data_IF_224363766780
#
_entry.id   IF_224363766780
#
_cell.length_a   1.000
_cell.length_b   1.000
_cell.length_c   1.000
_cell.angle_alpha   90.00
_cell.angle_beta   90.00
_cell.angle_gamma   90.00
#
_symmetry.space_group_name_H-M   'P 1'
#
loop_
_entity.id
_entity.type
_entity.pdbx_description
1 polymer ?
#
# COMPACT_ATOMS: atom_id res chain seq x y z
N UNK A 1 18.29 28.59 22.88
CA UNK A 1 17.13 28.42 22.63
C UNK A 1 17.22 27.91 20.34
N UNK A 2 16.70 26.71 20.64
CA UNK A 2 17.07 25.86 19.88
C UNK A 2 16.60 26.26 18.03
N UNK A 3 17.63 26.55 17.43
CA UNK A 3 17.84 27.80 15.95
C UNK A 3 16.57 26.00 14.86
N UNK A 4 15.58 26.37 15.01
CA UNK A 4 14.87 25.38 13.35
C UNK A 4 15.39 25.95 12.18
N UNK A 5 16.50 24.84 12.00
CA UNK A 5 16.99 25.08 10.11
C UNK A 5 15.85 24.22 9.56
N UNK A 6 15.49 25.23 8.33
CA UNK A 6 14.60 24.80 7.31
C UNK A 6 15.27 24.00 6.24
N UNK A 7 14.29 23.72 6.18
CA UNK A 7 14.37 22.28 5.25
C UNK A 7 13.77 22.22 3.60
N UNK A 8 14.50 22.86 2.87
CA UNK A 8 14.32 22.87 1.81
C UNK A 8 14.86 22.02 0.90
N UNK A 9 13.77 20.78 0.49
CA UNK A 9 14.36 20.12 -0.17
C UNK A 9 13.32 20.54 -1.72
N UNK A 10 14.05 20.69 -2.14
CA UNK A 10 13.61 20.96 -3.82
C UNK A 10 13.45 19.68 -4.18
N UNK A 11 11.64 19.49 -4.58
CA UNK A 11 11.51 18.56 -5.59
C UNK A 11 11.00 19.46 -6.66
N UNK A 12 11.65 19.13 -8.22
CA UNK A 12 10.97 19.71 -9.25
C UNK A 12 9.57 19.33 -9.47
N UNK A 13 8.59 20.39 -9.54
CA UNK A 13 7.18 19.76 -9.82
C UNK A 13 7.14 19.56 -11.63
N UNK A 14 8.22 18.93 -12.42
CA UNK A 14 8.42 18.88 -13.58
C UNK A 14 8.59 17.56 -14.17
N UNK A 15 8.29 16.63 -13.28
CA UNK A 15 8.24 14.84 -13.92
C UNK A 15 7.03 14.38 -13.82
N UNK A 16 5.98 15.67 -13.62
CA UNK A 16 4.89 14.16 -14.10
C UNK A 16 3.46 14.66 -14.92
N UNK A 17 3.69 13.68 -16.41
CA UNK A 17 3.66 14.34 -17.44
C UNK A 17 2.02 13.62 -17.26
N UNK A 18 1.00 14.26 -17.85
CA UNK A 18 -0.38 13.85 -17.61
C UNK A 18 -0.99 12.79 -18.96
N UNK A 19 -0.06 11.72 -18.64
CA UNK A 19 -0.15 10.79 -19.65
C UNK A 19 -0.62 9.51 -19.00
N UNK A 20 -0.40 9.76 -17.29
CA UNK A 20 -0.58 8.35 -16.26
C UNK A 20 -1.83 8.30 -15.73
N UNK A 21 -2.94 8.69 -16.30
CA UNK A 21 -4.53 8.40 -16.35
C UNK A 21 -4.27 6.72 -15.65
N UNK A 22 -4.40 6.41 -14.67
CA UNK A 22 -4.84 5.08 -14.38
C UNK A 22 -6.34 4.97 -14.95
N UNK A 23 -6.78 3.50 -15.33
CA UNK A 23 -8.03 3.28 -16.17
C UNK A 23 -8.32 3.58 -14.89
N UNK A 24 -9.98 3.57 -14.55
CA UNK A 24 -10.65 3.40 -13.87
C UNK A 24 -10.91 2.10 -13.69
N UNK A 25 -10.81 1.72 -11.93
CA UNK A 25 -10.96 0.38 -11.76
C UNK A 25 -12.23 0.63 -11.04
N UNK A 26 -12.93 -0.59 -12.20
CA UNK A 26 -14.64 -1.43 -12.40
C UNK A 26 -14.55 -1.70 -10.87
N UNK A 27 -14.72 -1.48 -9.81
CA UNK A 27 -15.18 -2.35 -8.22
C UNK A 27 -16.16 -3.45 -8.40
N UNK A 28 -17.38 -3.48 -9.54
CA UNK A 28 -18.21 -4.31 -9.31
C UNK A 28 -18.23 -5.49 -9.76
N UNK A 29 -16.91 -6.15 -9.66
CA UNK A 29 -16.94 -7.69 -10.59
C UNK A 29 -16.21 -8.78 -9.70
N UNK A 30 -17.12 -9.76 -9.12
CA UNK A 30 -17.25 -10.72 -8.17
C UNK A 30 -15.50 -11.43 -8.38
N UNK A 31 -14.42 -11.39 -8.54
CA UNK A 31 -13.79 -12.36 -8.75
C UNK A 31 -13.64 -13.10 -7.76
N UNK A 32 -14.35 -14.31 -7.74
CA UNK A 32 -14.02 -15.45 -6.67
C UNK A 32 -12.50 -15.73 -7.04
N UNK A 33 -11.35 -15.08 -6.55
CA UNK A 33 -9.68 -15.33 -6.49
C UNK A 33 -9.84 -17.02 -5.37
N UNK A 34 -10.58 -18.06 -5.40
CA UNK A 34 -9.88 -19.35 -4.80
C UNK A 34 -7.95 -19.39 -4.81
N UNK A 35 -7.70 -18.54 -3.75
CA UNK A 35 -5.97 -18.66 -3.04
C UNK A 35 -5.56 -20.69 -3.03
N UNK A 36 -5.68 -21.17 -4.00
CA UNK A 36 -5.33 -22.81 -4.43
C UNK A 36 -3.20 -22.74 -3.69
N UNK A 37 -3.05 -22.43 -2.46
CA UNK A 37 -1.90 -22.91 -2.34
C UNK A 37 -1.16 -23.76 -2.41
N UNK A 38 -0.50 -23.92 -4.27
CA UNK A 38 0.20 -24.92 -4.39
C UNK A 38 1.46 -24.72 -4.11
N UNK A 39 1.85 -24.98 -2.78
CA UNK A 39 3.42 -25.44 -2.57
C UNK A 39 4.20 -26.44 -3.27
N UNK A 40 4.56 -26.32 -4.32
CA UNK A 40 5.64 -27.09 -5.29
C UNK A 40 6.61 -27.34 -4.42
N UNK A 41 7.36 -28.30 -3.54
CA UNK A 41 8.52 -29.03 -3.46
C UNK A 41 9.37 -29.61 -4.80
N UNK A 42 10.40 -28.57 -5.72
CA UNK A 42 11.46 -29.31 -6.58
C UNK A 42 12.46 -29.86 -6.20
N UNK A 43 11.88 -31.17 -6.03
CA UNK A 43 13.02 -32.44 -5.92
C UNK A 43 13.09 -33.38 -7.01
N UNK A 44 14.75 -32.38 -7.66
CA UNK A 44 15.31 -33.25 -9.44
C UNK A 44 15.96 -34.35 -8.53
N UNK A 45 15.35 -35.62 -8.81
CA UNK A 45 16.49 -36.33 -8.25
C UNK A 45 16.46 -37.15 -9.90
N UNK A 46 17.72 -37.70 -10.44
CA UNK A 46 18.58 -37.86 -11.93
C UNK A 46 18.67 -39.27 -11.33
N UNK A 47 18.24 -40.22 -12.32
CA UNK A 47 18.55 -41.53 -11.72
C UNK A 47 19.53 -42.08 -12.93
N UNK A 48 20.71 -42.37 -13.21
CA UNK A 48 21.59 -42.78 -14.03
C UNK A 48 21.38 -44.23 -14.64
N UNK A 49 21.09 -44.05 -16.04
CA UNK A 49 20.86 -45.57 -17.06
C UNK A 49 21.58 -46.49 -17.16
N UNK A 50 22.54 -47.17 -16.40
CA UNK A 50 23.57 -47.30 -17.74
C UNK A 50 23.58 -49.35 -17.51
N UNK A 51 22.84 -49.57 -18.20
CA UNK A 51 22.56 -51.37 -18.60
C UNK A 51 23.38 -51.76 -19.85
N UNK A 52 24.77 -52.03 -19.83
CA UNK A 52 25.47 -52.78 -20.97
C UNK A 52 24.91 -54.03 -21.20
N UNK A 53 24.29 -54.07 -22.35
CA UNK A 53 23.70 -55.28 -23.06
C UNK A 53 24.86 -56.28 -23.81
N UNK A 54 25.04 -57.40 -23.79
CA UNK A 54 26.52 -58.05 -24.31
C UNK A 54 25.94 -58.65 -26.01
N UNK A 55 26.09 -58.22 -26.86
CA UNK A 55 25.53 -58.40 -28.51
C UNK A 55 26.20 -60.12 -29.23
N UNK A 56 27.17 -60.49 -28.33
CA UNK A 56 27.51 -61.83 -28.82
C UNK A 56 26.71 -62.73 -28.74
N UNK A 57 25.56 -62.69 -27.69
CA UNK A 57 24.97 -64.03 -27.09
C UNK A 57 23.65 -63.92 -28.16
N UNK A 58 23.11 -63.06 -28.76
CA UNK A 58 22.33 -62.61 -30.37
C UNK A 58 22.17 -63.06 -30.94
N UNK A 59 23.50 -63.06 -31.62
CA UNK A 59 24.04 -63.87 -32.94
C UNK A 59 23.81 -64.94 -32.59
N UNK A 60 24.48 -66.29 -31.76
CA UNK A 60 24.34 -67.28 -31.26
C UNK A 60 22.66 -67.93 -31.49
N UNK A 61 21.86 -66.96 -30.56
CA UNK A 61 20.03 -67.01 -30.94
C UNK A 61 19.87 -67.61 -32.40
N UNK A 62 19.95 -66.44 -33.53
CA UNK A 62 19.13 -66.25 -34.58
C UNK A 62 20.09 -66.91 -35.29
N UNK A 63 20.99 -67.85 -35.54
CA UNK A 63 21.48 -68.65 -36.18
C UNK A 63 20.88 -69.93 -36.32
N UNK A 64 20.54 -70.19 -35.32
CA UNK A 64 19.45 -71.81 -35.16
C UNK A 64 18.29 -72.13 -35.68
N UNK A 65 17.43 -70.73 -35.75
CA UNK A 65 15.82 -70.72 -36.09
C UNK A 65 15.96 -70.85 -37.67
N UNK A 66 14.52 -71.04 -38.15
CA UNK A 66 14.27 -71.93 -39.06
C UNK A 66 13.54 -69.99 -39.78
N UNK A 67 13.62 -69.86 -41.34
CA UNK A 67 12.76 -69.21 -41.94
C UNK A 67 11.68 -68.43 -41.59
N UNK A 68 10.73 -69.20 -41.06
CA UNK A 68 9.45 -69.20 -40.38
C UNK A 68 9.46 -68.13 -38.93
N UNK A 69 10.13 -69.03 -38.44
CA UNK A 69 10.84 -68.46 -36.85
C UNK A 69 11.05 -66.97 -36.90
N UNK A 70 12.30 -66.43 -37.99
CA UNK A 70 12.76 -65.46 -38.25
C UNK A 70 11.77 -64.51 -38.44
N UNK A 71 11.07 -64.60 -39.42
CA UNK A 71 9.88 -64.44 -39.81
C UNK A 71 9.14 -63.43 -38.22
N UNK A 72 8.75 -64.44 -37.69
CA UNK A 72 7.66 -63.96 -36.74
C UNK A 72 7.95 -63.07 -35.76
N UNK A 73 10.11 -63.40 -35.31
CA UNK A 73 10.61 -62.64 -34.57
C UNK A 73 10.33 -61.02 -35.34
N UNK A 74 10.38 -61.03 -36.19
CA UNK A 74 10.69 -59.95 -36.33
C UNK A 74 9.43 -58.83 -36.83
N UNK A 75 8.36 -59.58 -36.85
CA UNK A 75 6.85 -59.14 -36.81
C UNK A 75 6.66 -58.90 -35.92
N UNK A 76 6.74 -59.65 -34.68
CA UNK A 76 6.88 -59.24 -33.05
C UNK A 76 7.47 -58.09 -32.59
N UNK A 77 8.75 -58.13 -33.07
CA UNK A 77 9.54 -56.44 -32.89
C UNK A 77 8.93 -55.57 -33.68
N UNK A 78 8.48 -55.55 -34.92
CA UNK A 78 8.35 -54.50 -35.42
C UNK A 78 6.88 -54.02 -34.57
N UNK A 79 5.56 -54.94 -34.02
CA UNK A 79 4.46 -54.59 -33.59
C UNK A 79 5.10 -54.42 -31.79
N UNK A 80 5.89 -54.52 -31.05
CA UNK A 80 6.72 -53.80 -30.20
C UNK A 80 6.44 -52.37 -30.21
N UNK A 81 7.57 -52.48 -31.25
CA UNK A 81 8.09 -50.73 -31.72
C UNK A 81 6.82 -49.82 -32.21
N UNK A 82 6.26 -50.35 -32.84
CA UNK A 82 4.98 -49.61 -33.04
C UNK A 82 3.99 -49.25 -32.17
N UNK A 83 3.52 -50.56 -31.19
CA UNK A 83 2.93 -50.52 -29.91
C UNK A 83 3.55 -49.26 -28.24
N UNK A 84 5.09 -48.99 -28.58
CA UNK A 84 6.14 -48.05 -27.89
C UNK A 84 6.05 -47.06 -28.55
N UNK A 85 5.92 -46.97 -29.77
CA UNK A 85 5.68 -45.36 -30.55
C UNK A 85 4.26 -44.82 -30.15
N UNK A 86 3.37 -45.75 -30.20
CA UNK A 86 1.99 -45.27 -29.83
C UNK A 86 2.48 -44.77 -28.07
N UNK A 87 2.62 -45.65 -27.59
CA UNK A 87 2.07 -45.51 -26.02
C UNK A 87 3.23 -44.13 -25.90
N UNK A 88 4.84 -43.73 -26.39
CA UNK A 88 5.21 -42.39 -26.44
C UNK A 88 4.31 -41.46 -26.36
N UNK A 89 3.94 -41.34 -27.81
CA UNK A 89 3.02 -40.53 -28.60
C UNK A 89 1.80 -40.35 -27.60
N UNK A 90 1.27 -41.47 -27.06
CA UNK A 90 -0.17 -41.18 -26.13
C UNK A 90 0.46 -40.84 -24.64
N UNK A 91 1.67 -41.04 -23.84
CA UNK A 91 2.17 -40.38 -22.96
C UNK A 91 2.95 -38.71 -23.03
N UNK A 92 3.29 -38.26 -24.71
CA UNK A 92 3.63 -37.01 -24.70
C UNK A 92 2.30 -36.21 -24.62
N UNK A 93 1.16 -36.67 -25.36
CA UNK A 93 0.15 -35.85 -25.66
C UNK A 93 -0.53 -35.60 -24.34
N UNK A 94 -0.68 -36.87 -22.61
CA UNK A 94 -0.69 -36.38 -21.93
C UNK A 94 -0.06 -35.02 -20.80
N UNK A 95 1.16 -35.30 -21.02
CA UNK A 95 1.99 -34.30 -20.09
C UNK A 95 2.32 -32.94 -21.03
N UNK A 96 1.53 -32.75 -21.89
CA UNK A 96 1.32 -31.10 -22.79
C UNK A 96 0.12 -30.94 -21.98
N UNK A 97 -0.94 -32.13 -21.81
CA UNK A 97 -2.52 -31.39 -20.89
C UNK A 97 -1.47 -30.64 -19.27
N UNK A 98 -0.67 -30.96 -19.28
CA UNK A 98 -0.21 -29.82 -17.99
C UNK A 98 0.27 -28.70 -18.30
N UNK A 99 -0.97 -28.09 -18.66
CA UNK A 99 -1.06 -26.47 -19.13
C UNK A 99 0.20 -25.45 -18.09
N UNK A 100 1.36 -24.82 -18.42
CA UNK A 100 2.20 -24.02 -17.15
C UNK A 100 0.61 -23.30 -17.04
N UNK A 101 0.50 -22.81 -15.94
CA UNK A 101 -0.43 -22.24 -15.49
C UNK A 101 -0.49 -20.47 -16.25
N UNK A 102 -1.44 -20.26 -16.71
CA UNK A 102 -1.38 -18.72 -17.74
C UNK A 102 -0.45 -17.79 -16.66
N UNK A 103 0.91 -17.70 -16.99
CA UNK A 103 1.52 -16.20 -15.89
C UNK A 103 0.93 -15.16 -16.78
N UNK A 104 0.86 -14.21 -16.03
CA UNK A 104 0.36 -12.57 -16.33
C UNK A 104 1.73 -12.14 -16.59
N UNK A 105 2.07 -11.74 -18.01
CA UNK A 105 3.43 -11.18 -18.22
C UNK A 105 2.85 -9.20 -18.66
N UNK A 106 2.07 -8.83 -18.18
CA UNK A 106 1.79 -7.67 -18.55
C UNK A 106 2.90 -6.94 -17.56
N UNK A 107 3.13 -5.27 -17.75
CA UNK A 107 3.78 -4.14 -17.21
C UNK A 107 3.51 -4.31 -16.05
N UNK A 108 2.22 -4.40 -15.67
CA UNK A 108 1.67 -3.74 -14.20
C UNK A 108 1.67 -5.51 -13.29
N UNK A 109 1.55 -6.61 -14.28
CA UNK A 109 1.61 -7.83 -13.52
C UNK A 109 3.15 -7.69 -13.09
N UNK A 110 3.90 -7.67 -13.90
CA UNK A 110 5.79 -7.57 -13.79
C UNK A 110 5.97 -6.61 -12.47
N UNK A 111 5.29 -5.24 -12.75
CA UNK A 111 5.80 -4.40 -11.72
C UNK A 111 5.24 -4.40 -9.90
N UNK A 112 4.04 -5.21 -10.32
CA UNK A 112 3.15 -5.62 -8.62
C UNK A 112 3.96 -6.80 -8.27
N UNK A 113 4.49 -7.89 -9.10
CA UNK A 113 4.93 -9.38 -8.44
C UNK A 113 6.63 -8.44 -8.18
N UNK A 114 6.56 -7.65 -8.43
CA UNK A 114 8.59 -7.15 -7.90
C UNK A 114 8.39 -6.42 -6.78
N UNK A 115 7.27 -5.47 -6.72
CA UNK A 115 6.90 -4.85 -5.52
C UNK A 115 6.73 -5.57 -4.54
N UNK A 116 5.62 -6.55 -4.81
CA UNK A 116 5.33 -7.63 -3.66
C UNK A 116 6.81 -8.55 -3.37
N UNK A 117 7.28 -8.62 -4.04
CA UNK A 117 8.70 -9.65 -3.84
C UNK A 117 9.49 -8.93 -3.13
N UNK A 118 9.97 -7.44 -3.43
CA UNK A 118 10.58 -6.89 -2.29
C UNK A 118 10.31 -6.46 -1.06
N UNK A 119 9.45 -6.72 -0.49
CA UNK A 119 9.24 -6.74 0.83
C UNK A 119 9.25 -7.98 1.26
N UNK A 120 9.13 -9.13 0.86
CA UNK A 120 9.14 -10.64 1.26
C UNK A 120 10.13 -11.11 2.18
N UNK A 121 10.12 -11.73 3.00
CA UNK A 121 11.75 -12.40 3.79
C UNK A 121 11.20 -14.09 4.05
N UNK A 122 11.74 -14.25 2.84
CA UNK A 122 11.75 -16.01 2.71
C UNK A 122 12.19 -16.77 3.67
N UNK A 123 13.17 -16.39 4.35
CA UNK A 123 14.18 -17.10 5.62
C UNK A 123 12.99 -17.30 6.67
N UNK A 124 11.48 -16.99 6.66
CA UNK A 124 10.60 -16.73 7.17
C UNK A 124 9.48 -18.40 7.05
N UNK A 125 8.87 -19.07 7.83
CA UNK A 125 7.76 -20.03 7.72
C UNK A 125 6.65 -19.21 7.63
N UNK A 126 5.61 -18.43 6.84
CA UNK A 126 4.47 -17.73 6.48
C UNK A 126 3.61 -18.68 7.64
N UNK A 127 3.52 -19.87 8.07
CA UNK A 127 2.90 -20.73 8.93
C UNK A 127 3.22 -20.18 10.70
N UNK A 128 4.75 -19.47 10.74
CA UNK A 128 5.32 -19.01 12.35
C UNK A 128 5.24 -17.71 11.83
N UNK A 129 5.27 -17.09 11.39
CA UNK A 129 4.81 -15.39 11.42
C UNK A 129 4.65 -14.71 10.00
N UNK A 130 2.80 -14.85 9.42
CA UNK A 130 2.75 -14.35 8.35
C UNK A 130 3.44 -12.65 7.95
N UNK A 131 3.48 -12.05 9.22
CA UNK A 131 3.81 -10.49 9.06
C UNK A 131 5.15 -10.31 8.54
N UNK A 132 6.58 -10.66 9.68
CA UNK A 132 7.78 -10.81 9.02
C UNK A 132 7.96 -11.76 7.41
N UNK A 133 7.45 -12.47 7.33
CA UNK A 133 7.24 -13.22 5.89
C UNK A 133 7.43 -12.09 5.32
N UNK A 134 6.06 -11.57 4.91
CA UNK A 134 5.31 -10.45 3.98
C UNK A 134 6.08 -9.20 4.06
N UNK A 135 6.45 -8.28 5.28
CA UNK A 135 7.06 -7.27 5.41
C UNK A 135 8.27 -6.81 6.00
N UNK A 136 8.82 -8.16 6.39
CA UNK A 136 10.40 -8.77 7.35
C UNK A 136 11.24 -8.09 6.37
N UNK A 137 11.56 -7.74 4.97
CA UNK A 137 12.65 -7.42 3.94
C UNK A 137 12.27 -5.54 3.96
N UNK A 138 10.56 -5.28 3.80
CA UNK A 138 10.32 -3.90 3.65
C UNK A 138 10.68 -2.98 4.88
N UNK A 139 10.72 -3.31 6.05
CA UNK A 139 10.96 -3.28 7.21
C UNK A 139 12.59 -2.87 7.36
N UNK A 140 13.56 -3.76 6.99
CA UNK A 140 14.66 -3.33 7.25
C UNK A 140 15.26 -2.36 5.77
N UNK A 141 14.08 -2.27 5.14
CA UNK A 141 14.73 -1.27 3.99
C UNK A 141 14.28 0.03 4.20
N UNK A 142 12.75 0.22 4.48
CA UNK A 142 12.59 1.79 4.80
C UNK A 142 12.53 2.10 6.29
N UNK A 143 13.37 3.00 6.56
CA UNK A 143 14.10 3.07 7.86
C UNK A 143 12.73 4.64 7.94
N UNK A 144 12.26 5.18 9.17
CA UNK A 144 11.51 6.31 9.08
C UNK A 144 12.44 7.52 9.11
N UNK A 145 11.64 8.50 7.94
CA UNK A 145 12.24 9.52 7.73
C UNK A 145 12.44 10.26 9.07
N UNK A 146 13.02 11.46 9.14
CA UNK A 146 12.93 12.54 9.94
C UNK A 146 11.59 13.07 10.20
N UNK A 147 11.18 13.45 10.90
CA UNK A 147 9.83 14.31 11.57
C UNK A 147 8.74 13.41 11.10
N UNK A 148 9.00 12.06 11.32
CA UNK A 148 7.57 11.01 11.50
C UNK A 148 8.33 10.49 12.60
N UNK A 149 7.00 9.79 13.33
CA UNK A 149 7.11 9.02 14.49
C UNK A 149 6.56 7.57 14.29
N UNK A 150 6.44 7.45 12.67
CA UNK A 150 6.07 5.84 11.97
C UNK A 150 6.15 6.00 10.73
N UNK A 151 6.29 4.85 9.81
CA UNK A 151 6.13 4.53 8.73
C UNK A 151 5.78 3.96 8.49
N UNK A 152 5.24 3.71 7.10
CA UNK A 152 3.70 2.76 6.67
C UNK A 152 4.06 2.93 5.21
N UNK A 153 3.47 2.11 4.41
CA UNK A 153 2.84 1.94 2.84
C UNK A 153 1.93 3.16 2.80
N UNK A 154 0.79 3.19 3.22
CA UNK A 154 -0.21 4.48 3.78
C UNK A 154 -0.15 5.69 4.12
N UNK A 155 0.81 5.54 4.74
CA UNK A 155 1.98 7.29 4.79
C UNK A 155 3.03 7.54 3.82
N UNK A 156 3.57 6.47 3.18
CA UNK A 156 4.27 6.57 1.89
C UNK A 156 3.14 7.62 0.60
N UNK A 157 1.88 6.87 0.62
CA UNK A 157 0.63 7.30 -0.24
C UNK A 157 0.48 8.63 0.34
N UNK A 158 -0.03 8.99 1.69
CA UNK A 158 -0.29 10.16 2.08
C UNK A 158 0.84 11.55 1.75
N UNK A 159 2.20 11.04 1.93
CA UNK A 159 3.07 11.91 1.41
C UNK A 159 3.02 12.05 0.06
N UNK A 160 2.90 11.25 -0.94
CA UNK A 160 2.78 11.53 -2.30
C UNK A 160 1.49 11.98 -2.86
N UNK A 161 0.05 12.19 -1.80
CA UNK A 161 -1.16 12.89 -2.34
C UNK A 161 -0.84 14.78 -1.61
N UNK A 162 -0.26 14.31 -0.76
CA UNK A 162 0.07 15.82 0.05
C UNK A 162 1.39 16.25 -1.10
N UNK A 163 2.23 16.23 -1.31
CA UNK A 163 2.98 16.30 -2.82
C UNK A 163 2.33 16.93 -4.07
N UNK A 164 0.99 15.86 -4.51
CA UNK A 164 0.14 16.50 -5.59
C UNK A 164 -0.71 17.95 -5.19
N UNK A 165 -1.13 17.72 -4.08
CA UNK A 165 -2.32 18.95 -3.35
C UNK A 165 -1.31 20.00 -3.70
N UNK A 166 0.14 19.52 -2.88
CA UNK A 166 0.79 21.32 -2.91
C UNK A 166 1.26 21.73 -4.11
N UNK A 167 1.22 20.85 -5.25
CA UNK A 167 1.48 21.33 -6.61
C UNK A 167 0.61 21.82 -7.08
N UNK A 168 -0.85 21.66 -6.79
CA UNK A 168 -2.29 22.47 -7.23
C UNK A 168 -2.47 23.65 -6.73
N UNK A 169 -2.18 23.51 -5.43
CA UNK A 169 -2.46 24.77 -4.44
C UNK A 169 -1.54 25.87 -4.53
N UNK A 170 -0.01 25.92 -5.51
CA UNK A 170 0.86 26.43 -5.88
C UNK A 170 0.98 27.03 -7.19
N UNK A 171 0.22 25.85 -8.27
CA UNK A 171 0.42 26.17 -9.31
C UNK A 171 -0.89 27.02 -10.11
N UNK A 172 -1.72 27.23 -9.47
CA UNK A 172 -3.10 28.14 -9.39
C UNK A 172 -2.92 29.64 -8.91
N UNK A 173 -2.21 30.09 -9.43
CA UNK A 173 -2.01 31.52 -9.57
C UNK A 173 -2.76 31.77 -9.69
N UNK A 174 -4.12 32.62 -8.39
CA UNK A 174 -4.96 33.03 -9.26
C UNK A 174 -4.82 34.29 -10.03
N UNK A 175 -5.76 33.69 -11.21
CA UNK A 175 -6.12 34.40 -12.39
C UNK A 175 -6.71 35.23 -12.16
N UNK A 176 -6.15 36.49 -11.81
CA UNK A 176 -7.07 37.90 -10.94
C UNK A 176 -7.76 38.28 -12.02
N UNK A 177 -8.70 37.80 -13.01
CA UNK A 177 -9.56 37.94 -13.85
C UNK A 177 -10.99 37.43 -13.50
N UNK A 178 -11.31 36.35 -12.40
CA UNK A 178 -12.21 36.02 -12.01
C UNK A 178 -13.26 36.17 -10.45
N UNK A 179 -13.57 36.98 -10.74
CA UNK A 179 -14.79 37.75 -9.55
C UNK A 179 -15.42 36.49 -8.90
N UNK A 180 -14.83 35.86 -8.21
CA UNK A 180 -15.61 34.48 -7.54
C UNK A 180 -15.26 34.07 -6.00
N UNK A 181 -15.78 34.03 -5.41
CA UNK A 181 -15.71 33.64 -3.60
C UNK A 181 -15.90 32.01 -4.16
N UNK A 182 -14.90 31.30 -5.10
CA UNK A 182 -15.36 30.10 -5.16
C UNK A 182 -14.43 28.96 -3.67
N UNK A 183 -14.95 27.93 -3.79
CA UNK A 183 -14.54 27.42 -2.63
C UNK A 183 -12.75 26.73 -2.68
N UNK A 184 -12.55 26.72 -3.94
CA UNK A 184 -10.87 26.63 -4.33
C UNK A 184 -9.95 27.63 -4.24
N UNK A 185 -10.71 29.25 -4.68
CA UNK A 185 -9.73 30.15 -4.15
C UNK A 185 -9.73 30.29 -2.69
N UNK A 186 -10.61 30.21 -2.00
CA UNK A 186 -10.41 30.11 -0.54
C UNK A 186 -9.44 29.25 0.13
N UNK A 187 -9.39 28.12 -0.24
CA UNK A 187 -8.60 26.73 -0.19
C UNK A 187 -7.15 27.34 0.01
N UNK A 188 -6.79 28.08 -1.76
CA UNK A 188 -5.72 28.53 -1.83
C UNK A 188 -5.09 29.38 -1.39
N UNK A 189 -5.91 30.99 -1.02
CA UNK A 189 -5.73 32.11 0.01
C UNK A 189 -5.32 31.25 1.65
N UNK A 190 -6.03 30.05 1.98
CA UNK A 190 -5.88 29.73 3.35
C UNK A 190 -4.46 29.03 3.49
N UNK A 191 -3.81 28.31 1.80
CA UNK A 191 -2.92 27.80 1.92
C UNK A 191 -1.83 28.63 2.19
N UNK A 192 -2.00 29.70 0.93
CA UNK A 192 -0.84 31.03 1.24
C UNK A 192 -0.63 31.57 1.97
N UNK A 193 -1.28 31.88 3.18
CA UNK A 193 -1.64 32.50 5.16
C UNK A 193 -1.34 31.80 5.52
N UNK A 194 -0.91 30.25 5.60
CA UNK A 194 -0.14 29.06 6.36
C UNK A 194 1.50 29.29 5.56
N UNK A 195 1.71 29.42 4.65
CA UNK A 195 2.79 29.50 3.66
C UNK A 195 3.54 30.83 3.59
N UNK A 196 2.96 31.80 4.24
CA UNK A 196 3.70 33.22 4.81
C UNK A 196 4.60 33.26 5.78
N UNK A 197 5.35 32.20 6.29
CA UNK A 197 6.46 32.41 7.14
C UNK A 197 6.81 33.62 7.86
N UNK A 198 7.62 34.88 6.90
CA UNK A 198 7.61 35.94 7.42
C UNK A 198 6.60 37.23 7.63
N UNK A 199 5.25 36.41 7.25
CA UNK A 199 3.98 37.48 7.82
C UNK A 199 4.11 36.78 9.08
N UNK A 200 3.77 35.67 9.58
CA UNK A 200 3.48 35.00 10.84
C UNK A 200 5.00 35.53 11.63
N UNK A 201 5.88 35.40 11.21
CA UNK A 201 7.26 35.92 12.21
C UNK A 201 7.41 37.07 12.53
N UNK A 202 6.44 38.25 11.85
CA UNK A 202 6.39 39.15 11.75
C UNK A 202 5.10 39.37 12.86
N UNK A 203 3.91 39.29 13.08
CA UNK A 203 2.81 39.11 14.20
C UNK A 203 2.95 38.95 15.45
N UNK A 204 4.50 37.67 15.22
CA UNK A 204 4.79 36.93 16.70
C UNK A 204 3.35 37.03 17.34
N UNK A 205 3.44 37.05 18.74
CA UNK A 205 2.42 36.57 19.84
C UNK A 205 0.71 37.02 19.82
N UNK A 206 1.41 38.27 18.56
CA UNK A 206 -0.23 39.64 18.54
C UNK A 206 -1.40 38.93 18.36
N UNK A 207 -1.62 38.19 17.23
CA UNK A 207 -2.63 37.44 17.37
C UNK A 207 -3.57 36.58 18.62
N UNK A 208 -2.49 35.87 19.27
CA UNK A 208 -3.20 35.07 20.82
C UNK A 208 -3.39 36.33 21.45
N UNK A 209 -2.42 37.57 21.22
CA UNK A 209 -3.01 38.66 22.76
C UNK A 209 -4.34 39.34 22.42
N UNK A 210 -4.38 39.54 21.42
CA UNK A 210 -5.73 40.47 20.69
C UNK A 210 -7.04 38.86 20.71
N UNK A 211 -6.70 37.31 20.36
CA UNK A 211 -7.49 36.43 20.88
C UNK A 211 -8.22 36.54 22.31
N UNK A 212 -6.92 36.44 23.67
CA UNK A 212 -7.27 36.67 24.74
C UNK A 212 -8.21 37.86 25.10
N UNK A 213 -7.69 39.19 24.40
CA UNK A 213 -8.36 40.39 24.71
C UNK A 213 -9.72 40.42 24.48
N UNK A 214 -10.04 39.76 23.36
CA UNK A 214 -11.27 40.23 22.32
C UNK A 214 -12.35 38.84 23.22
N UNK A 215 -11.51 38.14 23.34
CA UNK A 215 -12.78 36.88 24.23
C UNK A 215 -12.80 36.75 25.32
N UNK A 216 -11.49 37.33 26.31
CA UNK A 216 -11.90 37.13 27.88
C UNK A 216 -11.56 38.17 28.67
N UNK A 217 -10.72 39.24 27.62
CA UNK A 217 -10.52 40.66 28.36
C UNK A 217 -9.88 40.44 29.17
N UNK A 218 -8.41 39.33 28.80
CA UNK A 218 -7.15 39.06 29.75
C UNK A 218 -5.85 39.20 28.85
N UNK A 219 -4.74 39.53 29.85
CA UNK A 219 -3.64 39.66 28.59
C UNK A 219 -2.83 38.47 29.29
N UNK A 220 -1.85 38.00 28.27
CA UNK A 220 -1.08 37.00 28.86
C UNK A 220 -0.40 37.05 30.46
N UNK A 221 0.02 38.05 30.71
CA UNK A 221 0.22 38.67 32.18
C UNK A 221 -0.84 38.28 33.30
N UNK A 222 -2.47 38.61 33.00
CA UNK A 222 -3.51 37.98 33.73
C UNK A 222 -3.82 36.42 34.10
N UNK A 223 -3.68 35.73 32.74
CA UNK A 223 -3.62 34.84 32.45
C UNK A 223 -2.49 33.69 33.27
N UNK A 224 -1.11 33.93 33.38
CA UNK A 224 -0.18 33.08 34.08
C UNK A 224 -0.44 33.82 35.78
N UNK A 225 -1.08 34.64 36.29
CA UNK A 225 -1.80 34.89 37.82
C UNK A 225 -3.03 34.69 37.69
N UNK A 226 -3.53 33.97 37.05
CA UNK A 226 -5.18 33.95 36.96
C UNK A 226 -5.47 33.20 38.88
N UNK A 227 -5.18 32.31 39.22
CA UNK A 227 -4.80 31.65 40.60
C UNK A 227 -5.09 32.57 41.93
N UNK A 228 -4.35 33.79 41.44
CA UNK A 228 -3.99 34.73 42.82
C UNK A 228 -5.29 35.31 43.23
N UNK A 229 -6.26 35.62 42.04
CA UNK A 229 -7.11 36.39 42.09
C UNK A 229 -8.64 35.73 42.80
N UNK A 230 -8.83 34.57 42.91
CA UNK A 230 -10.02 33.79 43.28
C UNK A 230 -11.12 34.14 42.41
N UNK A 231 -10.93 34.24 40.92
CA UNK A 231 -12.05 34.02 40.12
C UNK A 231 -11.88 33.28 38.88
N UNK A 232 -11.22 32.13 39.39
CA UNK A 232 -11.15 31.22 38.64
C UNK A 232 -12.03 30.24 37.78
N UNK A 233 -12.78 29.80 38.95
CA UNK A 233 -14.27 28.97 38.87
C UNK A 233 -14.92 29.54 37.96
N UNK A 234 -15.44 31.14 37.78
CA UNK A 234 -16.50 31.31 36.80
C UNK A 234 -15.73 31.62 35.60
N UNK A 235 -14.51 32.40 35.71
CA UNK A 235 -13.38 32.35 34.30
C UNK A 235 -13.28 30.83 33.71
N UNK A 236 -13.27 29.51 34.29
CA UNK A 236 -13.31 28.59 33.77
C UNK A 236 -14.14 28.27 33.28
N UNK A 237 -15.16 28.56 33.66
CA UNK A 237 -16.86 27.91 33.08
C UNK A 237 -16.94 29.15 31.64
N UNK A 238 -16.70 29.84 31.79
CA UNK A 238 -16.87 31.27 30.96
C UNK A 238 -16.11 31.07 29.71
N UNK A 239 -14.76 30.49 30.05
CA UNK A 239 -13.76 30.42 29.26
C UNK A 239 -14.24 28.55 28.19
N UNK A 240 -14.39 27.78 28.78
CA UNK A 240 -15.16 26.29 28.30
C UNK A 240 -15.91 26.81 27.29
N UNK A 241 -17.20 27.30 28.10
CA UNK A 241 -18.24 28.07 27.11
C UNK A 241 -17.74 28.55 25.72
N UNK A 242 -17.19 29.89 25.62
CA UNK A 242 -16.91 30.36 24.63
C UNK A 242 -15.84 29.28 23.82
N UNK A 243 -14.81 28.62 24.07
CA UNK A 243 -14.03 28.09 23.36
C UNK A 243 -15.22 26.69 22.59
N UNK A 244 -15.41 26.13 23.47
CA UNK A 244 -16.73 25.52 22.64
C UNK A 244 -17.70 25.84 21.48
N UNK A 245 -18.17 26.71 21.71
CA UNK A 245 -19.30 27.10 21.28
C UNK A 245 -19.41 27.83 19.98
N UNK A 246 -17.70 28.69 20.09
CA UNK A 246 -17.38 29.53 18.97
C UNK A 246 -15.94 28.86 18.24
N UNK A 247 -15.47 28.37 19.05
CA UNK A 247 -14.47 27.94 18.48
C UNK A 247 -14.46 26.05 18.55
N UNK A 248 -15.04 25.74 18.64
CA UNK A 248 -15.15 23.83 18.26
C UNK A 248 -14.16 23.42 19.63
N UNK A 249 -13.42 24.39 20.47
CA UNK A 249 -12.14 23.22 21.82
C UNK A 249 -13.58 23.52 22.90
N UNK A 250 -13.55 21.62 22.95
CA UNK A 250 -14.08 21.37 23.85
C UNK A 250 -13.32 20.80 24.84
N UNK A 251 -13.07 21.45 26.21
CA UNK A 251 -12.16 20.63 27.26
C UNK A 251 -12.95 20.25 28.46
N UNK A 252 -12.66 19.19 29.14
CA UNK A 252 -13.07 17.98 30.00
C UNK A 252 -14.74 17.16 29.46
N UNK A 253 -15.40 18.56 29.02
CA UNK A 253 -16.79 17.70 28.67
C UNK A 253 -16.84 17.86 26.97
N UNK A 254 -16.29 17.44 26.43
CA UNK A 254 -16.80 17.37 24.77
C UNK A 254 -17.68 17.06 24.24
N UNK A 255 -18.40 17.73 23.81
CA UNK A 255 -19.70 17.71 23.39
C UNK A 255 -19.80 18.09 21.79
N UNK A 256 -19.85 16.78 21.36
CA UNK A 256 -20.25 16.66 19.57
C UNK A 256 -21.75 16.26 19.46
N UNK A 257 -21.94 16.72 18.11
CA UNK A 257 -23.52 16.07 17.52
C UNK A 257 -23.31 15.29 16.61
N UNK A 258 -23.77 14.27 16.81
CA UNK A 258 -23.76 13.03 15.30
C UNK A 258 -25.25 12.62 15.33
N UNK A 259 -24.92 11.10 14.27
CA UNK A 259 -26.39 10.75 13.88
C UNK A 259 -27.15 9.52 15.42
N UNK A 260 -28.07 9.53 15.70
CA UNK A 260 -28.30 8.48 17.15
C UNK A 260 -28.48 7.62 16.70
N UNK A 261 -27.58 6.88 17.61
CA UNK A 261 -27.30 5.21 17.48
C UNK A 261 -28.62 4.23 17.07
N UNK A 262 -29.73 5.05 17.95
CA UNK A 262 -31.19 4.06 17.83
C UNK A 262 -31.73 4.30 16.51
N UNK A 263 -31.29 5.49 15.93
CA UNK A 263 -32.38 6.64 14.71
C UNK A 263 -31.51 7.33 14.03
N UNK A 264 -30.54 6.77 12.93
CA UNK A 264 -29.99 7.97 12.18
C UNK A 264 -30.87 8.82 11.41
N UNK A 265 -32.03 9.03 11.67
CA UNK A 265 -32.45 10.19 11.10
C UNK A 265 -32.52 11.37 11.78
N UNK A 266 -32.37 11.16 13.43
CA UNK A 266 -31.95 12.39 14.20
C UNK A 266 -30.44 12.62 14.18
N UNK A 267 -30.16 13.67 15.03
CA UNK A 267 -29.13 14.08 15.63
C UNK A 267 -28.86 14.29 16.85
N UNK A 268 -27.99 13.44 17.79
CA UNK A 268 -27.91 13.41 19.33
C UNK A 268 -26.79 13.94 19.76
N UNK A 269 -26.51 14.98 20.92
CA UNK A 269 -25.48 15.05 21.60
C UNK A 269 -25.04 13.95 22.62
N UNK A 270 -23.51 14.15 21.82
CA UNK A 270 -22.76 13.35 22.70
C UNK A 270 -21.77 14.14 23.53
N UNK A 271 -21.36 12.91 24.91
CA UNK A 271 -20.29 13.87 25.65
C UNK A 271 -19.95 12.75 26.43
N UNK A 272 -18.26 12.44 26.21
CA UNK A 272 -17.38 11.43 26.71
C UNK A 272 -16.39 12.18 27.47
N UNK A 273 -16.65 11.71 28.95
CA UNK A 273 -15.46 12.22 30.38
C UNK A 273 -14.33 11.31 29.32
N UNK A 274 -13.33 12.51 29.29
CA UNK A 274 -12.06 11.76 29.23
C UNK A 274 -11.56 11.27 30.59
#
# INVERSE_FOLDING_TARGET
MSRYKHFSEEFSAADINETDALPELDVDEPHQLEFKLQLRNYASNAVPLTASYNLNHMKVYFSKRTRLERSLILTNFIVLFVAFCIFLSCFYRHHDKQQPEKLCLTPICIQLSSSIYSGLNQTINPCDDFYEFVCGRWIKTNIIPKGHSGWSTTKELSRKNLIILKGILEQTSIKSSLSAFTAEQEAIKFYQSCMNISEIEQQQVRPLERFLKENFNLTINDWMNIDRNKTWEGLFVSLLKILSTKYGFSYLLPISIGPDDKNSTWNSSYSQIM
#
